data_IF_500745535679
#
_entry.id   IF_500745535679
#
_cell.length_a   1.000
_cell.length_b   1.000
_cell.length_c   1.000
_cell.angle_alpha   90.00
_cell.angle_beta   90.00
_cell.angle_gamma   90.00
#
_symmetry.space_group_name_H-M   'P 1'
#
loop_
_entity.id
_entity.type
_entity.pdbx_description
1 polymer ?
#
# COMPACT_ATOMS: atom_id res chain seq x y z
N UNK A 1 -5.87 21.87 -44.82
CA UNK A 1 -5.07 20.83 -43.70
C UNK A 1 -4.52 21.30 -42.76
N UNK A 2 -5.52 20.95 -41.75
CA UNK A 2 -4.70 21.34 -40.31
C UNK A 2 -4.24 19.81 -39.77
N UNK A 3 -2.87 19.81 -40.05
CA UNK A 3 -2.15 18.81 -38.88
C UNK A 3 -2.39 19.28 -37.39
N UNK A 4 -2.98 18.37 -36.67
CA UNK A 4 -3.12 18.45 -35.27
C UNK A 4 -1.49 17.66 -34.86
N UNK A 5 -1.21 18.17 -34.15
CA UNK A 5 0.03 17.76 -33.74
C UNK A 5 0.08 17.36 -32.19
N UNK A 6 -0.99 16.16 -32.01
CA UNK A 6 -0.67 16.06 -30.40
C UNK A 6 0.22 15.61 -29.85
N UNK A 7 0.44 16.25 -28.93
CA UNK A 7 1.37 16.24 -27.71
C UNK A 7 1.31 14.86 -27.26
N UNK A 8 2.95 14.32 -26.97
CA UNK A 8 2.48 12.92 -26.01
C UNK A 8 2.94 13.12 -24.42
N UNK A 9 1.60 12.60 -24.07
CA UNK A 9 1.70 12.91 -22.23
C UNK A 9 2.65 12.37 -21.70
N UNK A 10 3.95 13.32 -21.72
CA UNK A 10 5.38 12.18 -20.73
C UNK A 10 5.20 12.59 -19.43
N UNK A 11 4.16 11.58 -18.69
CA UNK A 11 4.26 12.30 -17.38
C UNK A 11 4.81 11.11 -16.28
N UNK A 12 4.34 10.08 -16.55
CA UNK A 12 4.43 8.78 -15.40
C UNK A 12 5.30 7.72 -15.66
N UNK A 13 6.12 7.83 -17.28
CA UNK A 13 7.26 6.53 -17.53
C UNK A 13 9.02 7.13 -16.39
N UNK A 14 8.93 8.38 -16.42
CA UNK A 14 9.90 8.62 -16.26
C UNK A 14 10.28 8.45 -14.63
N UNK A 15 9.72 8.92 -13.81
CA UNK A 15 9.66 8.87 -12.29
C UNK A 15 10.17 6.50 -11.87
N UNK A 16 9.28 6.10 -12.56
CA UNK A 16 9.46 4.77 -12.09
C UNK A 16 10.83 4.04 -12.58
N UNK A 17 11.24 4.77 -14.01
CA UNK A 17 12.81 4.35 -14.59
C UNK A 17 13.84 4.63 -13.61
N UNK A 18 14.09 5.68 -13.02
CA UNK A 18 15.04 6.19 -11.88
C UNK A 18 14.76 5.29 -10.71
N UNK A 19 13.67 4.69 -10.76
CA UNK A 19 13.91 3.53 -9.22
C UNK A 19 14.58 2.42 -9.38
N UNK A 20 14.18 2.07 -11.00
CA UNK A 20 15.17 0.71 -11.26
C UNK A 20 16.29 0.63 -11.77
N UNK A 21 17.01 2.21 -11.74
CA UNK A 21 18.18 2.00 -12.06
C UNK A 21 19.34 2.05 -10.98
N UNK A 22 20.43 1.03 -11.41
CA UNK A 22 21.51 0.86 -10.09
C UNK A 22 22.13 2.03 -9.52
N UNK A 23 21.96 1.92 -8.31
CA UNK A 23 22.05 0.37 -7.70
C UNK A 23 20.46 0.12 -7.00
N UNK A 24 19.57 0.42 -6.87
CA UNK A 24 18.74 0.49 -6.62
C UNK A 24 17.43 -0.42 -6.69
N UNK A 25 17.41 -0.66 -7.71
CA UNK A 25 16.50 -1.88 -8.79
C UNK A 25 15.29 -1.79 -8.15
N UNK A 26 14.63 -1.34 -7.75
CA UNK A 26 13.74 -1.37 -6.94
C UNK A 26 12.40 -2.37 -7.12
N UNK A 27 11.96 -2.54 -8.72
CA UNK A 27 11.43 -3.78 -9.03
C UNK A 27 11.86 -5.35 -9.05
N UNK A 28 13.48 -5.31 -9.06
CA UNK A 28 13.66 -6.36 -9.18
C UNK A 28 14.57 -7.19 -8.16
N UNK A 29 14.65 -6.24 -7.06
CA UNK A 29 15.67 -6.51 -5.85
C UNK A 29 14.51 -6.90 -4.84
N UNK A 30 14.36 -8.09 -4.24
CA UNK A 30 13.82 -8.65 -3.18
C UNK A 30 13.67 -8.06 -1.57
N UNK A 31 12.82 -7.82 -1.52
CA UNK A 31 12.72 -6.71 -0.20
C UNK A 31 12.19 -7.55 1.72
N UNK A 32 13.44 -7.26 2.44
CA UNK A 32 13.24 -8.03 3.29
C UNK A 32 12.88 -7.20 4.62
N UNK A 33 12.10 -6.01 4.24
CA UNK A 33 10.85 -5.41 5.48
C UNK A 33 9.81 -6.34 6.05
N UNK A 34 9.66 -6.11 7.39
CA UNK A 34 8.39 -7.38 8.00
C UNK A 34 7.49 -7.25 7.05
N UNK A 35 6.88 -6.49 5.79
CA UNK A 35 5.56 -6.72 5.11
C UNK A 35 5.85 -7.98 4.18
N UNK A 36 7.28 -7.63 3.38
CA UNK A 36 7.78 -8.74 2.56
C UNK A 36 7.45 -10.02 3.06
N UNK A 37 8.25 -10.13 4.96
CA UNK A 37 8.33 -11.95 5.18
C UNK A 37 6.76 -11.69 5.39
N UNK A 38 5.93 -11.15 6.07
CA UNK A 38 4.25 -11.37 5.68
C UNK A 38 4.21 -12.38 4.46
N UNK A 39 4.05 -11.36 3.19
CA UNK A 39 3.49 -11.67 2.06
C UNK A 39 4.17 -13.02 1.75
N UNK A 40 5.45 -13.59 1.94
CA UNK A 40 5.78 -15.05 2.07
C UNK A 40 5.16 -16.18 3.06
N UNK A 41 4.78 -15.53 4.26
CA UNK A 41 4.47 -16.50 4.61
C UNK A 41 2.80 -17.10 4.53
N UNK A 42 1.97 -15.77 3.91
CA UNK A 42 0.51 -15.68 3.31
C UNK A 42 0.51 -16.20 2.29
N UNK A 43 1.48 -16.28 1.04
CA UNK A 43 2.01 -17.03 -0.25
C UNK A 43 2.30 -18.35 -0.19
N UNK A 44 2.83 -19.06 1.24
CA UNK A 44 3.33 -20.22 1.27
C UNK A 44 2.63 -21.21 1.79
N UNK A 45 0.66 -20.64 2.56
CA UNK A 45 -0.03 -21.10 3.56
C UNK A 45 0.79 -20.90 5.10
N UNK A 46 1.34 -20.82 5.12
CA UNK A 46 2.18 -21.20 6.62
C UNK A 46 1.45 -19.95 7.53
N UNK A 47 0.74 -18.88 7.32
CA UNK A 47 -0.16 -18.06 7.78
C UNK A 47 -1.24 -17.55 6.99
N UNK A 48 -2.48 -17.54 8.21
CA UNK A 48 -4.22 -17.03 7.61
C UNK A 48 -4.05 -16.01 8.88
N UNK A 49 -4.54 -15.25 8.17
CA UNK A 49 -5.24 -13.54 8.53
C UNK A 49 -6.55 -14.28 9.40
N UNK A 50 -6.47 -14.13 10.19
CA UNK A 50 -8.52 -13.84 11.56
C UNK A 50 -8.81 -12.72 10.86
N UNK A 51 -10.20 -12.97 10.52
CA UNK A 51 -11.29 -11.94 10.09
C UNK A 51 -11.77 -12.07 11.24
N UNK A 52 -12.42 -10.69 11.96
CA UNK A 52 -13.48 -9.98 12.81
C UNK A 52 -14.19 -9.43 12.15
N UNK A 53 -14.97 -9.59 13.16
CA UNK A 53 -16.63 -9.17 12.43
C UNK A 53 -16.87 -7.42 11.75
N UNK A 54 -15.91 -7.00 12.66
CA UNK A 54 -16.46 -5.69 12.12
C UNK A 54 -14.94 -4.82 11.64
N UNK A 55 -13.96 -5.14 12.27
CA UNK A 55 -12.93 -4.46 11.24
C UNK A 55 -12.33 -5.54 10.28
N UNK A 56 -12.34 -6.83 9.68
CA UNK A 56 -12.19 -7.88 8.74
C UNK A 56 -10.85 -8.10 9.29
N UNK A 57 -9.69 -8.69 8.85
CA UNK A 57 -8.49 -8.99 8.66
C UNK A 57 -7.24 -7.41 10.03
N UNK A 58 -8.02 -6.56 9.75
CA UNK A 58 -7.68 -5.42 9.94
C UNK A 58 -6.65 -5.99 11.44
N UNK A 59 -7.19 -6.21 12.49
CA UNK A 59 -6.36 -6.70 13.88
C UNK A 59 -5.64 -7.60 14.02
N UNK A 60 -5.74 -8.42 13.19
CA UNK A 60 -4.76 -9.90 12.77
C UNK A 60 -3.69 -9.83 11.77
N UNK A 61 -3.61 -8.46 10.69
CA UNK A 61 -2.75 -7.97 10.26
C UNK A 61 -1.51 -6.73 11.18
N UNK A 62 -2.43 -6.25 11.96
CA UNK A 62 -1.75 -5.69 13.24
C UNK A 62 -0.62 -6.30 14.34
N UNK A 63 -1.68 -7.45 14.74
CA UNK A 63 -0.67 -8.14 15.50
C UNK A 63 0.34 -9.18 14.92
N UNK A 64 0.37 -9.34 13.60
CA UNK A 64 1.56 -10.54 12.88
C UNK A 64 2.21 -9.10 12.33
N UNK A 65 2.18 -7.77 12.69
CA UNK A 65 3.03 -6.66 12.22
C UNK A 65 3.75 -6.12 13.23
N UNK A 66 3.63 -6.14 14.59
CA UNK A 66 3.61 -5.90 15.51
C UNK A 66 3.41 -4.37 15.16
N UNK A 67 2.61 -3.81 15.01
CA UNK A 67 1.99 -2.39 15.24
C UNK A 67 0.83 -2.14 16.38
N UNK A 68 0.95 -1.64 16.80
CA UNK A 68 -0.17 -1.20 18.04
C UNK A 68 -0.95 -0.30 17.49
N UNK A 69 -2.43 -0.75 18.42
CA UNK A 69 -3.28 -0.03 17.66
C UNK A 69 -3.33 1.43 18.36
N UNK A 70 -2.81 1.85 19.54
CA UNK A 70 -2.83 2.50 20.21
C UNK A 70 -2.19 3.96 19.79
N UNK A 71 -1.25 3.69 18.79
CA UNK A 71 -1.03 4.92 17.86
C UNK A 71 -1.43 4.77 16.50
N UNK A 72 -2.98 5.25 16.16
CA UNK A 72 -3.69 5.48 15.47
C UNK A 72 -3.70 6.61 15.28
N UNK A 73 -3.75 7.41 14.04
CA UNK A 73 -4.00 8.63 13.27
C UNK A 73 -5.03 8.76 12.46
N UNK A 74 -6.43 9.96 12.64
CA UNK A 74 -6.96 9.84 11.43
C UNK A 74 -6.50 10.86 10.25
N UNK A 75 -7.19 10.55 9.32
CA UNK A 75 -6.06 11.28 8.11
C UNK A 75 -7.39 11.61 7.29
N UNK A 76 -7.38 13.08 6.73
CA UNK A 76 -7.89 13.11 5.31
C UNK A 76 -7.34 13.59 4.38
N UNK A 77 -6.19 12.65 4.19
CA UNK A 77 -5.24 13.19 3.16
C UNK A 77 -5.84 12.33 1.83
N UNK A 78 -5.29 13.00 0.74
CA UNK A 78 -5.82 12.72 -0.81
C UNK A 78 -4.56 11.96 -1.38
N UNK A 79 -3.66 11.47 -0.51
CA UNK A 79 -2.60 10.51 -1.08
C UNK A 79 -2.81 8.93 -0.60
N UNK A 80 -3.92 8.69 -0.48
CA UNK A 80 -4.79 7.45 -0.49
C UNK A 80 -4.96 6.67 -1.77
N UNK A 81 -5.28 5.45 -2.36
CA UNK A 81 -5.68 5.13 -3.44
C UNK A 81 -6.79 4.86 -3.49
N UNK A 82 -7.48 5.05 -2.27
CA UNK A 82 -9.11 4.53 -2.34
C UNK A 82 -9.42 6.19 -1.48
N UNK A 83 -8.62 7.51 -2.57
CA UNK A 83 -9.79 9.12 -1.53
C UNK A 83 -10.89 9.02 -2.01
N UNK A 84 -11.60 8.27 -2.77
CA UNK A 84 -12.84 8.66 -3.12
C UNK A 84 -14.06 8.26 -2.09
N UNK A 85 -13.15 7.19 -1.09
CA UNK A 85 -14.18 6.59 -0.23
C UNK A 85 -13.92 7.50 1.51
N UNK A 86 -12.73 8.48 1.16
CA UNK A 86 -12.51 9.12 2.50
C UNK A 86 -13.61 10.50 2.57
N UNK A 87 -13.97 10.70 3.88
CA UNK A 87 -14.79 11.53 3.76
C UNK A 87 -14.55 12.61 5.35
N UNK A 88 -15.02 13.66 5.47
CA UNK A 88 -15.10 13.46 7.11
C UNK A 88 -15.42 13.09 8.22
N UNK A 89 -16.60 12.35 7.68
CA UNK A 89 -17.63 11.17 8.47
C UNK A 89 -17.05 9.59 7.99
N UNK A 90 -15.84 9.67 7.44
CA UNK A 90 -15.20 8.10 6.80
C UNK A 90 -13.65 8.63 6.93
N UNK A 91 -13.08 8.95 7.71
CA UNK A 91 -11.53 9.29 7.68
C UNK A 91 -10.67 7.70 7.51
N UNK A 92 -9.74 8.05 6.50
CA UNK A 92 -8.52 6.78 7.23
C UNK A 92 -7.99 6.76 8.24
N UNK A 93 -7.93 5.99 8.73
CA UNK A 93 -7.20 5.77 9.93
C UNK A 93 -5.78 5.19 9.36
N UNK A 94 -4.75 5.38 10.15
CA UNK A 94 -3.10 5.16 9.74
C UNK A 94 -2.80 4.53 11.06
N UNK A 95 -2.05 3.34 11.26
CA UNK A 95 -1.42 2.44 12.06
C UNK A 95 -0.12 2.73 12.01
N UNK A 96 0.68 2.93 13.10
CA UNK A 96 2.38 3.30 12.93
C UNK A 96 3.28 2.64 14.15
N UNK A 97 4.22 2.03 13.38
CA UNK A 97 5.74 1.08 14.11
C UNK A 97 6.55 2.14 13.59
N UNK A 98 7.76 2.06 14.35
CA UNK A 98 9.09 2.33 13.66
C UNK A 98 9.42 1.94 12.45
N UNK A 99 8.95 0.67 11.95
CA UNK A 99 9.12 -0.06 10.56
C UNK A 99 8.30 0.02 9.77
N UNK A 100 6.84 0.21 10.25
CA UNK A 100 5.79 -0.42 9.45
C UNK A 100 4.32 0.52 9.80
N UNK A 101 3.90 0.97 8.49
CA UNK A 101 2.68 1.36 8.69
C UNK A 101 1.36 1.05 7.95
N UNK A 102 0.44 1.19 8.22
CA UNK A 102 -0.92 0.05 8.17
C UNK A 102 -1.82 1.27 7.51
N UNK A 103 -3.06 1.47 6.31
CA UNK A 103 -3.52 2.03 6.10
C UNK A 103 -5.17 1.80 6.15
N UNK A 104 -5.91 1.90 6.84
CA UNK A 104 -7.35 1.65 6.64
C UNK A 104 -8.31 2.25 6.50
N UNK A 105 -8.95 2.16 5.58
CA UNK A 105 -10.67 3.22 5.22
C UNK A 105 -11.65 2.16 5.74
N UNK A 106 -12.77 2.59 6.60
CA UNK A 106 -13.74 1.40 7.00
C UNK A 106 -14.51 1.22 5.68
N UNK A 107 -15.29 -0.02 5.38
CA UNK A 107 -16.09 -0.34 4.49
C UNK A 107 -14.87 -0.31 3.22
N UNK A 108 -13.67 -0.17 3.08
CA UNK A 108 -13.00 -0.90 2.21
C UNK A 108 -11.98 -2.29 2.17
N UNK A 109 -12.34 -3.28 1.16
CA UNK A 109 -11.32 -4.61 1.10
C UNK A 109 -10.14 -3.90 0.98
N UNK A 110 -9.76 -2.90 0.72
CA UNK A 110 -8.18 -2.69 0.58
C UNK A 110 -7.64 -1.93 1.91
N UNK A 111 -6.30 -2.56 2.11
CA UNK A 111 -5.60 -2.27 3.45
C UNK A 111 -4.53 -1.87 2.64
N UNK A 112 -3.87 -0.39 2.62
CA UNK A 112 -2.62 -0.13 2.75
C UNK A 112 -1.32 0.04 3.40
N UNK A 113 -0.18 -0.68 2.56
CA UNK A 113 0.72 -0.77 3.80
C UNK A 113 1.78 -0.07 3.31
N UNK A 114 2.93 0.72 4.18
CA UNK A 114 4.39 0.63 3.90
C UNK A 114 5.58 0.26 4.69
N UNK A 115 6.35 -0.03 4.54
CA UNK A 115 7.37 -0.73 5.57
C UNK A 115 8.31 -0.08 4.81
N UNK A 116 9.85 0.53 5.97
CA UNK A 116 11.38 0.31 5.79
C UNK A 116 11.98 -0.62 5.21
N UNK A 117 12.55 -0.91 4.18
CA UNK A 117 13.79 -2.22 3.82
C UNK A 117 14.98 -1.27 3.61
N UNK A 118 15.80 -2.12 4.09
CA UNK A 118 17.44 -1.38 4.37
C UNK A 118 18.13 -1.16 3.37
N UNK A 119 17.48 -1.80 2.16
CA UNK A 119 18.44 -1.55 0.62
C UNK A 119 17.77 -0.43 -0.01
N UNK A 120 16.19 -0.57 -0.16
CA UNK A 120 15.03 -0.06 -1.40
C UNK A 120 14.39 1.39 -0.42
N UNK A 121 14.70 1.16 1.22
CA UNK A 121 13.99 2.37 1.80
C UNK A 121 12.76 2.04 1.64
N UNK A 122 11.53 3.01 1.68
CA UNK A 122 10.10 2.92 1.80
C UNK A 122 9.25 1.60 0.79
N UNK A 123 8.93 0.93 0.98
CA UNK A 123 8.26 -0.21 0.54
C UNK A 123 6.71 0.23 0.14
N UNK A 124 6.17 0.01 -0.49
CA UNK A 124 4.93 -0.25 -0.31
C UNK A 124 3.69 -1.42 -1.17
N UNK A 125 2.59 -1.56 0.03
CA UNK A 125 1.93 -2.73 -0.43
C UNK A 125 0.78 -2.86 -0.41
N UNK A 126 -0.17 -3.29 -0.97
CA UNK A 126 -1.70 -3.61 -0.62
C UNK A 126 -2.43 -4.68 -0.39
N UNK A 127 -2.92 -4.89 0.45
CA UNK A 127 -3.59 -6.15 1.05
C UNK A 127 -4.74 -6.28 0.27
N UNK A 128 -5.15 -7.16 -0.45
CA UNK A 128 -6.90 -7.29 -0.90
C UNK A 128 -7.25 -8.22 -0.21
N UNK A 129 -8.59 -8.07 0.52
CA UNK A 129 -9.41 -9.19 1.01
C UNK A 129 -11.10 -9.21 0.34
N UNK A 130 -10.64 -10.33 -0.21
CA UNK A 130 -12.05 -10.60 -0.19
C UNK A 130 -13.13 -10.73 -0.01
N UNK A 131 -14.38 -10.04 0.00
CA UNK A 131 -15.17 -10.27 1.00
C UNK A 131 -16.31 -11.76 0.78
N UNK A 132 -16.17 -12.58 -0.28
CA UNK A 132 -16.58 -13.93 -0.53
C UNK A 132 -15.92 -14.82 0.02
N UNK A 133 -14.68 -14.83 -0.13
CA UNK A 133 -13.68 -16.12 -0.21
C UNK A 133 -12.40 -15.67 1.49
N UNK A 134 -12.88 -16.58 1.97
CA UNK A 134 -11.29 -15.70 3.68
C UNK A 134 -9.87 -15.63 3.07
N UNK A 135 -10.32 -15.37 1.77
CA UNK A 135 -8.78 -15.15 1.30
C UNK A 135 -8.22 -13.48 0.95
N UNK A 136 -7.32 -13.41 1.10
CA UNK A 136 -6.18 -12.33 1.62
C UNK A 136 -4.88 -12.13 0.16
N UNK A 137 -4.96 -11.61 -0.37
CA UNK A 137 -3.62 -11.21 -1.32
C UNK A 137 -2.91 -10.04 -0.70
N UNK A 138 -1.53 -9.98 -0.63
CA UNK A 138 -0.49 -9.53 -0.37
C UNK A 138 0.08 -9.03 -1.49
N UNK A 139 0.10 -7.89 -2.25
CA UNK A 139 1.04 -8.19 -3.21
C UNK A 139 1.83 -6.10 -3.05
N UNK A 140 3.24 -5.99 -3.33
CA UNK A 140 4.34 -5.19 -3.63
C UNK A 140 3.67 -4.02 -4.60
N UNK A 141 3.24 -2.91 -4.65
CA UNK A 141 3.36 -2.25 -5.32
C UNK A 141 4.53 -1.58 -6.16
N UNK A 142 4.08 -2.14 -7.32
CA UNK A 142 5.68 -1.64 -8.54
C UNK A 142 5.88 -0.15 -8.66
N UNK A 143 6.01 0.94 -7.94
CA UNK A 143 5.99 1.91 -8.01
C UNK A 143 4.68 3.13 -8.18
N UNK A 144 3.37 2.52 -8.30
CA UNK A 144 1.96 3.55 -8.20
C UNK A 144 2.32 4.25 -7.42
N UNK A 145 2.33 4.17 -5.92
CA UNK A 145 2.52 5.18 -5.06
C UNK A 145 3.76 6.15 -5.12
N UNK A 146 4.47 6.03 -5.54
CA UNK A 146 5.83 6.46 -6.15
C UNK A 146 5.39 7.80 -7.07
N UNK A 147 4.98 7.46 -7.80
CA UNK A 147 4.35 8.09 -9.14
C UNK A 147 3.75 9.44 -8.41
N UNK A 148 3.75 11.09 -9.09
CA UNK A 148 3.26 12.03 -8.65
C UNK A 148 2.31 12.20 -8.72
N UNK A 149 1.09 12.36 -7.82
CA UNK A 149 -0.50 12.06 -8.08
C UNK A 149 -0.19 13.62 -8.55
N UNK A 150 -1.37 13.69 -9.44
CA UNK A 150 -1.40 15.29 -10.06
C UNK A 150 -2.57 15.46 -9.17
N UNK A 151 -2.06 16.26 -9.02
CA UNK A 151 -2.96 17.46 -7.91
C UNK A 151 -4.47 18.42 -8.95
N UNK A 152 -5.18 17.27 -8.63
CA UNK A 152 -6.03 18.11 -9.71
C UNK A 152 -6.90 18.99 -8.40
N UNK A 153 -6.80 20.08 -8.74
CA UNK A 153 -7.34 21.19 -8.40
C UNK A 153 -8.95 21.46 -8.54
#
# INVERSE_FOLDING_TARGET
MHLSIGSPCLSNTVSLHYLNLPPIRYSDTQSQDPVAILQRKLASGQLVLDRDKQHGVLPSLLKQLDVPVEFQVLVFSKTSLQIHKISPTNPRALYLSDSVYVGYVPGSSILELAANDPALGAVFYTLEVDPKTDGSELVRDPGQWLAPQELIF
#
